data_IF_505380763404
#
_entry.id   IF_505380763404
#
_cell.length_a   1.000
_cell.length_b   1.000
_cell.length_c   1.000
_cell.angle_alpha   90.00
_cell.angle_beta   90.00
_cell.angle_gamma   90.00
#
_symmetry.space_group_name_H-M   'P 1'
#
loop_
_entity.id
_entity.type
_entity.pdbx_description
1 polymer ?
#
# COMPACT_ATOMS: atom_id res chain seq x y z
N UNK A 1 12.18 10.28 -12.52
CA UNK A 1 10.21 10.21 -12.03
C UNK A 1 10.27 12.09 -11.89
N UNK A 2 10.91 13.16 -11.16
CA UNK A 2 10.39 14.12 -11.76
C UNK A 2 10.50 14.96 -13.12
N UNK A 3 11.18 14.73 -13.68
CA UNK A 3 11.44 14.68 -15.48
C UNK A 3 10.19 14.01 -15.98
N UNK A 4 9.81 12.81 -15.78
CA UNK A 4 8.71 12.11 -16.41
C UNK A 4 7.35 12.60 -16.41
N UNK A 5 6.90 13.77 -15.26
CA UNK A 5 6.20 14.52 -14.62
C UNK A 5 5.60 15.70 -15.90
N UNK A 6 7.05 16.82 -15.91
CA UNK A 6 7.37 17.49 -16.55
C UNK A 6 6.65 17.10 -18.14
N UNK A 7 7.02 16.03 -18.37
CA UNK A 7 6.74 15.50 -19.84
C UNK A 7 5.37 15.19 -19.55
N UNK A 8 4.54 15.18 -19.40
CA UNK A 8 2.89 14.40 -18.60
C UNK A 8 2.67 13.32 -19.44
N UNK A 9 3.66 12.29 -19.50
CA UNK A 9 3.39 11.22 -19.46
C UNK A 9 3.01 10.28 -18.32
N UNK A 10 2.40 9.06 -18.95
CA UNK A 10 2.37 8.20 -17.81
C UNK A 10 3.30 7.40 -16.72
N UNK A 11 3.45 7.46 -15.71
CA UNK A 11 4.01 6.54 -14.81
C UNK A 11 3.58 5.39 -13.43
N UNK A 12 4.41 4.99 -13.62
CA UNK A 12 3.81 3.94 -12.03
C UNK A 12 5.23 3.79 -11.23
N UNK A 13 5.15 3.72 -9.93
CA UNK A 13 6.18 3.66 -9.14
C UNK A 13 5.95 2.79 -8.05
N UNK A 14 6.87 2.14 -7.37
CA UNK A 14 6.58 0.91 -6.26
C UNK A 14 7.21 2.34 -5.06
N UNK A 15 6.83 2.04 -4.07
CA UNK A 15 6.74 2.18 -2.58
C UNK A 15 5.79 1.49 -1.50
N UNK A 16 6.64 1.30 -0.37
CA UNK A 16 5.98 0.81 0.74
C UNK A 16 4.89 1.70 1.67
N UNK A 17 4.28 2.54 1.03
CA UNK A 17 3.36 3.60 1.78
C UNK A 17 3.46 3.73 3.20
N UNK A 18 4.47 3.81 3.38
CA UNK A 18 5.28 3.43 4.82
C UNK A 18 5.84 5.12 5.63
N UNK A 19 6.35 5.88 4.32
CA UNK A 19 6.31 7.28 4.40
C UNK A 19 5.36 8.00 3.96
N UNK A 20 5.69 9.58 4.26
CA UNK A 20 4.37 10.56 4.08
C UNK A 20 5.07 11.49 2.86
N UNK A 21 6.26 11.30 2.43
CA UNK A 21 6.81 11.75 1.18
C UNK A 21 5.99 11.65 -0.02
N UNK A 22 5.53 10.47 -0.44
CA UNK A 22 4.90 10.22 -1.69
C UNK A 22 3.51 11.01 -1.50
N UNK A 23 3.03 11.10 -0.27
CA UNK A 23 1.57 11.51 -0.34
C UNK A 23 1.60 12.91 -0.91
N UNK A 24 2.39 13.84 -0.57
CA UNK A 24 3.13 14.82 -0.90
C UNK A 24 3.25 15.16 -2.36
N UNK A 25 4.24 14.11 -3.20
CA UNK A 25 4.11 13.98 -4.47
C UNK A 25 2.94 13.54 -5.36
N UNK A 26 1.79 12.98 -5.02
CA UNK A 26 0.65 12.64 -5.36
C UNK A 26 0.01 13.84 -5.47
N UNK A 27 -0.43 14.74 -4.11
CA UNK A 27 -0.68 16.21 -4.31
C UNK A 27 -0.59 17.03 -5.46
N UNK A 28 0.55 16.77 -5.60
CA UNK A 28 1.51 18.09 -6.44
C UNK A 28 1.22 17.11 -7.89
N UNK A 29 1.00 16.34 -8.41
CA UNK A 29 0.89 15.48 -9.04
C UNK A 29 -0.78 15.50 -9.72
N UNK A 30 -1.94 15.97 -8.54
CA UNK A 30 -3.37 16.11 -8.85
C UNK A 30 -3.25 17.60 -9.46
N UNK A 31 -2.29 17.89 -9.00
CA UNK A 31 -2.78 19.39 -8.88
C UNK A 31 -2.25 20.11 -10.20
N UNK A 32 -1.51 18.99 -10.93
CA UNK A 32 -1.16 19.16 -12.09
C UNK A 32 -1.53 18.24 -13.29
N UNK A 33 -2.88 17.84 -12.57
CA UNK A 33 -4.25 17.47 -14.02
C UNK A 33 -4.02 15.41 -13.90
N UNK A 34 -2.66 14.73 -13.08
CA UNK A 34 -2.54 13.53 -12.79
C UNK A 34 -3.55 12.98 -12.17
N UNK A 35 -4.12 12.10 -12.96
CA UNK A 35 -5.17 10.75 -12.28
C UNK A 35 -4.41 9.68 -11.06
N UNK A 36 -4.76 9.37 -10.30
CA UNK A 36 -3.82 8.67 -9.10
C UNK A 36 -4.75 7.90 -8.94
N UNK A 37 -3.86 6.13 -9.46
CA UNK A 37 -4.54 5.06 -8.93
C UNK A 37 -3.41 3.98 -8.51
N UNK A 38 -3.92 3.68 -6.99
CA UNK A 38 -3.25 3.34 -6.24
C UNK A 38 -3.45 1.70 -5.85
N UNK A 39 -2.40 0.69 -6.23
CA UNK A 39 -3.16 -0.74 -6.33
C UNK A 39 -2.12 -1.22 -4.47
N UNK A 40 -2.83 -1.37 -3.38
CA UNK A 40 -2.05 -1.68 -2.49
C UNK A 40 -2.17 -3.64 -2.47
N UNK A 41 -1.27 -4.02 -2.04
CA UNK A 41 -1.18 -5.05 -1.55
C UNK A 41 -0.79 -5.31 -0.18
N UNK A 42 -1.37 -5.79 0.77
CA UNK A 42 -1.58 -5.74 2.67
C UNK A 42 -0.85 -7.42 2.90
N UNK A 43 -0.83 -7.46 3.86
CA UNK A 43 -0.42 -9.24 4.84
C UNK A 43 -1.69 -9.10 5.65
N UNK A 44 -2.38 -10.30 6.27
CA UNK A 44 -2.85 -10.14 7.52
C UNK A 44 -2.01 -9.75 9.16
N UNK A 45 -0.57 -10.08 8.71
CA UNK A 45 0.10 -10.25 9.78
C UNK A 45 1.45 -10.02 9.70
N UNK A 46 2.00 -8.75 9.86
CA UNK A 46 3.71 -8.21 9.95
C UNK A 46 4.68 -9.77 10.51
N UNK A 47 4.53 -10.37 11.42
CA UNK A 47 5.39 -11.50 11.52
C UNK A 47 5.50 -12.34 10.27
N UNK A 48 4.38 -12.50 9.27
CA UNK A 48 4.19 -12.56 7.74
C UNK A 48 5.17 -12.08 6.99
N UNK A 49 5.70 -10.79 7.11
CA UNK A 49 6.37 -9.93 6.35
C UNK A 49 7.59 -10.20 6.77
N UNK A 50 7.98 -10.29 8.24
CA UNK A 50 9.10 -10.65 9.05
C UNK A 50 9.47 -12.06 8.38
N UNK A 51 9.16 -13.15 8.37
CA UNK A 51 9.00 -14.46 7.40
C UNK A 51 9.60 -14.06 5.78
N UNK A 52 8.56 -13.64 5.53
CA UNK A 52 9.34 -13.85 3.76
C UNK A 52 10.85 -12.72 3.60
N UNK A 53 10.48 -11.81 4.48
CA UNK A 53 12.54 -10.90 4.67
C UNK A 53 13.46 -11.79 4.96
N UNK A 54 13.13 -13.06 6.16
CA UNK A 54 14.01 -14.12 6.22
C UNK A 54 14.22 -15.01 5.32
N UNK A 55 13.04 -15.21 4.81
CA UNK A 55 13.46 -16.23 3.34
C UNK A 55 14.61 -15.90 2.20
N UNK A 56 13.95 -14.32 1.86
CA UNK A 56 14.76 -13.93 0.90
C UNK A 56 16.27 -13.65 1.10
N UNK A 57 16.49 -13.51 2.57
CA UNK A 57 18.03 -13.14 3.33
C UNK A 57 18.57 -14.29 2.91
N UNK A 58 18.12 -15.86 3.34
CA UNK A 58 19.00 -17.02 3.01
C UNK A 58 19.17 -16.98 1.31
N UNK A 59 18.61 -16.63 0.77
CA UNK A 59 18.28 -16.69 -0.93
C UNK A 59 19.37 -15.53 -1.50
N UNK A 60 20.26 -14.89 -0.43
CA UNK A 60 21.32 -13.31 -0.64
C UNK A 60 20.28 -12.07 -0.72
N UNK A 61 18.92 -11.87 -0.11
CA UNK A 61 18.50 -10.86 -0.63
C UNK A 61 19.11 -9.83 0.95
N UNK A 62 18.24 -8.72 1.02
CA UNK A 62 18.64 -7.64 1.67
C UNK A 62 18.52 -7.84 3.04
N UNK A 63 18.80 -7.83 4.80
CA UNK A 63 18.38 -8.17 5.93
C UNK A 63 17.93 -6.45 6.27
N UNK A 64 16.97 -6.57 6.74
CA UNK A 64 16.03 -5.83 7.51
C UNK A 64 15.61 -5.93 9.01
N UNK A 65 16.24 -4.63 9.58
CA UNK A 65 15.83 -5.45 10.80
C UNK A 65 14.18 -5.87 11.26
N UNK A 66 13.55 -6.38 12.59
CA UNK A 66 12.28 -6.95 12.66
C UNK A 66 11.26 -5.45 12.91
N UNK A 67 12.62 -4.84 13.83
CA UNK A 67 11.12 -3.68 14.45
C UNK A 67 11.01 -2.46 13.17
N UNK A 68 11.98 -2.85 12.52
CA UNK A 68 11.82 -1.41 10.92
C UNK A 68 10.50 -2.36 10.10
N UNK A 69 10.74 -3.70 10.06
CA UNK A 69 9.70 -4.92 9.49
C UNK A 69 8.11 -3.76 9.91
N UNK A 70 8.13 -4.54 11.49
CA UNK A 70 6.89 -4.39 11.98
C UNK A 70 6.09 -2.72 11.79
N UNK A 71 7.31 -1.73 12.31
CA UNK A 71 6.93 -0.31 12.07
C UNK A 71 6.48 0.03 10.89
N UNK A 72 7.02 -0.36 9.71
CA UNK A 72 6.41 0.12 8.07
C UNK A 72 5.94 -0.67 8.12
N UNK A 73 5.23 -2.00 8.62
CA UNK A 73 3.84 -2.39 7.90
C UNK A 73 2.57 -2.25 9.04
N UNK A 74 2.74 -1.64 9.94
CA UNK A 74 1.84 -0.65 10.40
C UNK A 74 1.38 0.62 10.04
N UNK A 75 2.10 0.94 10.03
CA UNK A 75 2.42 2.70 9.43
C UNK A 75 1.95 2.55 7.82
N UNK A 76 2.08 1.64 6.87
CA UNK A 76 1.47 1.39 5.73
C UNK A 76 0.44 1.06 5.33
N UNK A 77 -0.38 0.32 6.66
CA UNK A 77 -2.08 0.33 6.68
C UNK A 77 -2.81 1.54 7.20
N UNK A 78 -2.22 2.36 8.17
CA UNK A 78 -2.34 3.60 8.40
C UNK A 78 -2.40 5.24 7.48
N UNK A 79 -1.53 4.80 6.87
CA UNK A 79 -1.29 5.95 5.63
C UNK A 79 -2.05 5.57 4.55
N UNK A 80 -2.11 4.17 4.22
CA UNK A 80 -3.41 3.75 3.02
C UNK A 80 -4.45 4.75 3.69
N UNK A 81 -4.80 4.16 4.18
CA UNK A 81 -6.24 4.84 4.72
C UNK A 81 -6.59 6.24 4.98
N UNK A 82 -5.76 6.39 5.89
CA UNK A 82 -5.85 8.34 6.24
C UNK A 82 -4.98 9.50 5.11
N UNK A 83 -3.79 8.86 4.74
CA UNK A 83 -3.41 9.42 3.65
C UNK A 83 -3.74 9.67 2.38
N UNK A 84 -3.33 8.07 1.74
CA UNK A 84 -3.33 7.96 0.27
C UNK A 84 -5.12 7.56 -0.21
N UNK A 85 -6.16 6.99 0.52
CA UNK A 85 -7.08 6.63 -0.07
C UNK A 85 -7.43 8.01 -0.20
N UNK A 86 -7.72 9.42 0.52
CA UNK A 86 -8.28 10.40 -0.10
C UNK A 86 -7.41 11.01 -1.49
N UNK A 87 -6.46 10.58 -1.48
CA UNK A 87 -5.48 11.44 -3.30
C UNK A 87 -5.89 10.67 -4.31
N UNK A 88 -6.06 8.76 -4.09
CA UNK A 88 -6.55 8.46 -5.33
C UNK A 88 -7.88 8.69 -5.59
N UNK A 89 -7.46 8.67 -7.04
CA UNK A 89 -8.77 8.75 -7.86
C UNK A 89 -9.63 7.39 -8.13
N UNK A 90 -8.96 6.09 -8.22
CA UNK A 90 -9.26 5.14 -8.27
C UNK A 90 -8.39 4.23 -6.80
N UNK A 91 -8.62 3.08 -6.27
CA UNK A 91 -7.39 2.19 -5.51
C UNK A 91 -8.11 1.10 -5.31
N UNK A 92 -7.37 -0.04 -5.51
CA UNK A 92 -7.60 -1.37 -4.75
C UNK A 92 -7.10 -2.14 -3.50
N UNK A 93 -7.02 -2.48 -2.74
CA UNK A 93 -6.60 -3.34 -1.85
C UNK A 93 -6.82 -4.87 -2.31
N UNK A 94 -5.41 -5.46 -2.07
CA UNK A 94 -5.53 -6.68 -1.98
C UNK A 94 -4.84 -7.66 -0.55
N UNK A 95 -5.45 -8.69 -0.36
CA UNK A 95 -4.25 -9.72 0.50
C UNK A 95 -3.38 -10.69 -0.02
N UNK A 96 -2.66 -10.50 0.05
CA UNK A 96 -1.38 -11.01 -0.29
C UNK A 96 -0.65 -12.48 0.98
N UNK A 97 -1.32 -12.56 1.79
CA UNK A 97 -1.09 -13.55 2.73
C UNK A 97 -0.71 -14.90 2.20
N UNK A 98 -1.25 -15.66 1.46
CA UNK A 98 -1.26 -16.83 0.92
C UNK A 98 0.28 -17.06 0.16
N UNK A 99 0.16 -16.37 -0.13
CA UNK A 99 1.78 -16.04 -0.99
C UNK A 99 1.21 -17.11 -2.66
N UNK A 100 0.06 -17.46 -3.41
CA UNK A 100 -0.68 -18.05 -4.34
C UNK A 100 -1.11 -16.75 -4.87
N UNK A 101 -2.36 -16.44 -5.05
CA UNK A 101 -3.14 -15.49 -5.88
C UNK A 101 -3.55 -14.34 -4.83
N UNK A 102 -3.44 -13.13 -4.98
CA UNK A 102 -4.11 -12.26 -4.07
C UNK A 102 -5.10 -12.10 -4.10
N UNK A 103 -5.92 -12.04 -2.92
CA UNK A 103 -7.26 -11.96 -2.70
C UNK A 103 -7.63 -10.77 -2.87
N UNK A 104 -8.61 -9.79 -3.79
CA UNK A 104 -9.10 -8.85 -4.06
C UNK A 104 -9.70 -7.98 -2.41
N UNK A 105 -9.22 -7.45 -1.45
CA UNK A 105 -10.23 -7.17 -0.80
C UNK A 105 -11.81 -6.15 -1.06
N UNK A 106 -11.40 -5.31 -1.51
CA UNK A 106 -12.16 -3.97 -1.72
C UNK A 106 -11.81 -2.98 -2.99
N UNK A 107 -12.11 -2.10 -3.60
CA UNK A 107 -12.10 -1.13 -4.69
C UNK A 107 -12.63 -0.45 -4.48
N UNK A 108 -12.19 0.79 -5.12
CA UNK A 108 -13.12 2.31 -5.58
C UNK A 108 -12.51 2.46 -6.78
N UNK A 109 -13.82 2.22 -7.97
CA UNK A 109 -13.85 3.09 -9.03
C UNK A 109 -14.80 3.46 -9.33
N UNK A 110 -14.88 4.83 -10.26
CA UNK A 110 -15.95 5.64 -11.06
C UNK A 110 -17.30 5.53 -9.88
N UNK A 111 -16.79 5.90 -8.72
CA UNK A 111 -17.31 6.70 -6.98
C UNK A 111 -18.24 5.91 -6.73
N UNK A 112 -17.91 4.42 -6.68
CA UNK A 112 -18.24 3.34 -6.02
C UNK A 112 -17.00 2.50 -5.49
N UNK A 113 -17.82 2.24 -4.08
CA UNK A 113 -16.54 1.11 -3.23
C UNK A 113 -17.72 0.09 -2.99
N UNK A 114 -16.61 -0.50 -3.63
CA UNK A 114 -17.20 -2.28 -3.30
C UNK A 114 -16.11 -2.90 -2.44
N UNK A 115 -16.93 -3.50 -1.34
CA UNK A 115 -16.08 -4.51 -0.48
C UNK A 115 -16.36 -5.71 -0.97
N UNK A 116 -15.67 -6.77 -1.48
CA UNK A 116 -15.65 -8.12 -1.89
C UNK A 116 -15.51 -9.12 -0.42
N UNK A 117 -14.24 -8.64 -0.06
CA UNK A 117 -14.68 -9.69 1.47
C UNK A 117 -14.42 -8.98 2.82
N UNK A 118 -15.83 -8.67 3.58
CA UNK A 118 -16.09 -8.40 4.81
C UNK A 118 -15.53 -8.53 5.51
N UNK A 119 -14.75 -9.56 5.51
CA UNK A 119 -13.45 -10.47 6.59
C UNK A 119 -12.67 -10.08 6.51
N UNK A 120 -11.75 -9.56 5.28
CA UNK A 120 -10.23 -8.96 5.04
C UNK A 120 -10.67 -7.47 5.59
N UNK A 121 -11.72 -7.01 5.14
CA UNK A 121 -12.05 -5.55 5.34
C UNK A 121 -12.16 -5.23 7.05
N UNK A 122 -13.07 -5.57 7.20
CA UNK A 122 -12.80 -5.54 9.02
C UNK A 122 -11.01 -5.94 9.47
N UNK A 123 -10.65 -7.06 9.32
CA UNK A 123 -9.76 -7.47 9.82
C UNK A 123 -8.77 -5.79 9.26
N UNK A 124 -8.13 -5.75 8.33
CA UNK A 124 -6.88 -4.70 8.06
C UNK A 124 -7.21 -3.48 8.17
N UNK A 125 -8.70 -2.66 8.75
CA UNK A 125 -8.90 -1.98 9.34
C UNK A 125 -8.30 -1.46 10.76
N UNK A 126 -8.70 -3.16 11.37
CA UNK A 126 -8.50 -3.50 12.72
C UNK A 126 -7.07 -3.07 12.72
N UNK A 127 -6.18 -3.50 12.02
CA UNK A 127 -4.71 -3.41 11.88
C UNK A 127 -4.23 -2.27 11.56
N UNK A 128 -4.78 -1.45 11.10
CA UNK A 128 -4.49 0.25 10.79
C UNK A 128 -4.97 1.06 12.03
N UNK A 129 -5.14 0.87 12.92
CA UNK A 129 -5.63 1.26 14.10
C UNK A 129 -4.80 0.23 15.17
N UNK A 130 -4.13 -0.39 14.91
CA UNK A 130 -3.49 -0.80 16.31
C UNK A 130 -2.26 0.21 16.37
N UNK A 131 -1.76 1.19 16.09
CA UNK A 131 -0.86 2.33 16.58
C UNK A 131 -1.20 3.22 17.16
N UNK A 132 -2.87 3.40 17.53
CA UNK A 132 -3.14 4.84 18.71
C UNK A 132 -2.58 4.11 20.14
#
# INVERSE_FOLDING_TARGET
>A
MHGLADEKADFAFETTLSSRTFAFFLQKLKAEGYIVTIIYFTLNDARLAYRRVRHRVKLGGHDIPQKVITRRFYRSLTNFFKLYLPLADTWMIFDNSTGKTATAIAWYINNQTVIKSQKLWKEIKRLANQQQ
#
